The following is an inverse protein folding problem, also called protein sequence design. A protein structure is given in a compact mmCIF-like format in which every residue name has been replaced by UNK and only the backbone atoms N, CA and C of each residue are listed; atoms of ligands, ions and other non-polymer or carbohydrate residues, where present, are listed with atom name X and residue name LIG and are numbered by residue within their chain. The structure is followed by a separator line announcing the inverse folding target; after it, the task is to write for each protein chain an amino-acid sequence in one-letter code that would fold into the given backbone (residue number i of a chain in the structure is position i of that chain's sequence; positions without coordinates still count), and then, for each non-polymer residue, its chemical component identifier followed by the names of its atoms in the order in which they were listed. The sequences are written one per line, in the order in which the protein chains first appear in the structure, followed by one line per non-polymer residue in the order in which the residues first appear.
data_IF_512672180637
#
_entry.id   IF_512672180637
#
_cell.length_a   1.000
_cell.length_b   1.000
_cell.length_c   1.000
_cell.angle_alpha   90.00
_cell.angle_beta   90.00
_cell.angle_gamma   90.00
#
_symmetry.space_group_name_H-M   'P 1'
#
loop_
_entity.id
_entity.type
_entity.pdbx_description
1 polymer ?
#
# COMPACT_ATOMS: atom_id res chain seq x y z
N UNK A 1 4.30 25.71 0.32
CA UNK A 1 3.35 24.77 0.72
C UNK A 1 3.11 23.40 0.18
N UNK A 2 3.27 21.96 -0.20
CA UNK A 2 3.60 21.35 -0.53
C UNK A 2 1.37 20.81 -0.32
N UNK A 3 0.83 21.12 -1.80
CA UNK A 3 -0.43 20.83 -1.48
C UNK A 3 -1.03 19.47 -1.22
N UNK A 4 -1.28 18.94 -0.51
CA UNK A 4 -1.85 17.26 -0.24
C UNK A 4 -3.02 17.18 -1.67
N UNK A 5 -2.66 15.76 -2.24
CA UNK A 5 -3.59 15.47 -3.11
C UNK A 5 -4.29 13.81 -2.49
N UNK A 6 -5.20 13.53 -2.96
CA UNK A 6 -5.91 12.31 -2.89
C UNK A 6 -5.78 10.80 -4.08
N UNK A 7 -5.63 10.26 -4.02
CA UNK A 7 -5.38 8.90 -5.08
C UNK A 7 -6.14 7.87 -4.80
N UNK A 8 -6.87 7.63 -5.38
CA UNK A 8 -8.09 6.51 -5.06
C UNK A 8 -7.90 5.87 -6.33
N UNK A 9 -7.94 4.03 -5.93
CA UNK A 9 -7.55 3.02 -7.45
C UNK A 9 -7.58 1.84 -6.57
N UNK A 10 -8.02 0.66 -7.74
CA UNK A 10 -8.72 -0.58 -7.11
C UNK A 10 -7.60 -1.58 -7.93
N UNK A 11 -7.03 -2.63 -6.51
CA UNK A 11 -6.23 -3.27 -7.04
C UNK A 11 -6.98 -4.80 -8.12
N UNK A 12 -6.55 -5.19 -8.92
CA UNK A 12 -7.44 -6.25 -10.12
C UNK A 12 -6.21 -6.75 -10.45
N UNK A 13 -6.03 -8.91 -9.93
CA UNK A 13 -7.66 -9.44 -9.67
C UNK A 13 -7.98 -9.07 -8.18
N UNK A 14 -9.21 -8.69 -7.60
CA UNK A 14 -10.18 -8.82 -6.06
C UNK A 14 -9.74 -10.20 -5.30
N UNK A 15 -8.18 -10.35 -5.04
CA UNK A 15 -7.49 -11.66 -4.66
C UNK A 15 -7.71 -11.62 -3.12
N UNK A 16 -8.82 -11.84 -2.44
CA UNK A 16 -8.44 -11.68 -0.62
C UNK A 16 -7.42 -11.60 0.36
N UNK A 17 -6.40 -13.20 -0.79
CA UNK A 17 -5.19 -13.38 -0.16
C UNK A 17 -4.10 -12.70 0.04
N UNK A 18 -4.07 -12.35 -1.34
CA UNK A 18 -2.87 -11.72 -1.57
C UNK A 18 -3.58 -9.71 -1.07
N UNK A 19 -4.52 -9.50 -1.21
CA UNK A 19 -4.72 -8.12 -0.08
C UNK A 19 -4.61 -8.35 1.53
N UNK A 20 -4.99 -9.62 1.74
CA UNK A 20 -4.37 -9.92 3.68
C UNK A 20 -3.27 -9.86 3.45
N UNK A 21 -1.94 -10.51 2.37
CA UNK A 21 -1.02 -10.88 2.84
C UNK A 21 0.20 -9.38 2.29
N UNK A 22 -0.76 -8.70 1.94
CA UNK A 22 -0.16 -6.89 1.41
C UNK A 22 -0.27 -6.18 2.65
N UNK A 23 -1.76 -5.78 3.19
CA UNK A 23 -2.11 -5.37 4.40
C UNK A 23 -1.60 -5.93 5.69
N UNK A 24 -1.14 -7.13 5.77
CA UNK A 24 -0.57 -7.61 7.08
C UNK A 24 -1.60 -7.90 8.27
N UNK A 25 -0.97 -8.67 8.83
CA UNK A 25 -2.01 -8.78 10.59
C UNK A 25 -1.94 -7.25 11.12
N UNK A 26 -3.61 -6.89 11.08
CA UNK A 26 -3.92 -5.54 11.84
C UNK A 26 -3.53 -4.51 10.79
N UNK A 27 -3.32 -4.29 9.49
CA UNK A 27 -2.80 -3.64 8.88
C UNK A 27 -1.09 -2.84 8.83
N UNK A 28 -0.52 -3.79 9.58
CA UNK A 28 0.67 -3.49 10.24
C UNK A 28 1.68 -3.01 8.96
N UNK A 29 2.04 -3.69 7.86
CA UNK A 29 2.15 -3.40 6.87
C UNK A 29 2.10 -1.81 6.28
N UNK A 30 0.92 -1.70 5.74
CA UNK A 30 0.38 -0.53 5.68
C UNK A 30 0.76 0.41 5.98
N UNK A 31 0.83 0.21 7.57
CA UNK A 31 1.48 1.78 8.43
C UNK A 31 2.46 1.71 8.51
N UNK A 32 3.33 0.54 8.20
CA UNK A 32 4.74 0.81 8.10
C UNK A 32 5.30 1.68 6.80
N UNK A 33 4.24 1.35 5.37
CA UNK A 33 4.20 2.20 4.28
C UNK A 33 3.89 3.75 4.50
N UNK A 34 2.77 3.53 4.80
CA UNK A 34 2.18 5.46 5.99
C UNK A 34 3.46 6.03 6.18
N UNK A 35 4.09 5.44 7.81
CA UNK A 35 5.21 6.16 8.46
C UNK A 35 5.97 6.15 7.72
N UNK A 36 6.73 5.54 6.56
CA UNK A 36 8.08 5.38 5.62
C UNK A 36 8.08 6.60 4.66
N UNK A 37 6.83 6.77 3.92
CA UNK A 37 6.72 7.77 3.56
C UNK A 37 5.97 9.24 3.09
N UNK A 38 4.95 8.40 4.89
CA UNK A 38 4.60 10.58 5.02
C UNK A 38 3.41 10.47 4.22
N UNK A 39 2.50 9.70 4.83
CA UNK A 39 0.90 9.48 3.34
C UNK A 39 0.24 8.60 4.84
N UNK A 40 -1.13 8.84 4.32
CA UNK A 40 -1.92 8.23 5.25
C UNK A 40 -2.70 7.22 3.80
N UNK A 41 -2.70 6.01 4.09
CA UNK A 41 -3.46 4.87 3.55
C UNK A 41 -4.99 3.94 3.84
N UNK A 42 -6.11 4.37 3.45
CA UNK A 42 -7.32 3.56 3.20
C UNK A 42 -7.84 2.41 2.68
N UNK A 43 -8.11 1.20 2.88
CA UNK A 43 -8.31 -0.11 2.43
C UNK A 43 -9.80 -0.04 2.62
N UNK A 44 -10.60 -0.86 1.64
CA UNK A 44 -11.99 -1.04 1.52
C UNK A 44 -11.96 -2.73 0.82
N UNK A 45 -11.29 -3.89 1.25
CA UNK A 45 -11.41 -4.72 -0.19
C UNK A 45 -10.08 -4.16 -0.96
N UNK A 46 -10.59 -4.46 -2.29
CA UNK A 46 -8.73 -4.43 -3.13
C UNK A 46 -9.31 -2.44 -3.22
N UNK A 47 -10.19 -2.10 -2.90
CA UNK A 47 -10.12 -0.24 -3.03
C UNK A 47 -9.63 0.05 -2.25
N UNK A 48 -8.04 1.24 -2.62
CA UNK A 48 -7.58 2.04 -1.83
C UNK A 48 -7.58 3.25 -2.78
N UNK A 49 -7.47 4.10 -1.13
CA UNK A 49 -7.28 5.60 -0.85
C UNK A 49 -5.41 5.93 -0.52
N UNK A 50 -4.95 6.50 -1.26
CA UNK A 50 -3.22 7.29 -0.71
C UNK A 50 -3.80 9.09 -0.51
N UNK A 51 -3.50 9.39 0.54
CA UNK A 51 -3.37 10.77 1.01
C UNK A 51 -2.53 11.27 1.52
N UNK A 52 -1.82 12.41 0.51
CA UNK A 52 0.32 12.98 0.78
C UNK A 52 0.20 14.15 -0.05
N UNK A 53 1.14 14.61 -0.08
CA UNK A 53 1.86 15.48 -0.65
C UNK A 53 1.68 14.83 -2.12
N UNK A 54 1.35 15.65 -3.40
CA UNK A 54 1.13 14.80 -4.86
C UNK A 54 2.51 13.26 -5.19
N UNK A 55 3.69 13.58 -4.82
CA UNK A 55 4.81 13.16 -6.05
C UNK A 55 4.65 11.71 -4.58
N UNK A 56 4.37 11.83 -3.42
CA UNK A 56 4.62 10.87 -2.69
C UNK A 56 3.58 9.95 -2.30
N UNK A 57 2.12 10.55 -2.80
CA UNK A 57 0.98 9.66 -2.50
C UNK A 57 1.18 9.07 -4.35
N UNK A 58 1.89 9.52 -4.87
CA UNK A 58 1.86 8.83 -6.50
C UNK A 58 2.75 7.53 -6.35
N UNK A 59 3.90 7.65 -5.64
CA UNK A 59 5.06 6.74 -5.37
C UNK A 59 4.32 5.35 -4.15
N UNK A 60 3.52 6.13 -3.28
CA UNK A 60 3.06 5.12 -2.37
C UNK A 60 1.71 4.01 -3.36
N UNK A 61 1.27 4.95 -3.76
CA UNK A 61 0.16 3.80 -4.87
C UNK A 61 1.21 2.99 -5.68
N UNK A 62 1.92 3.10 -6.72
CA UNK A 62 3.35 2.69 -7.68
C UNK A 62 3.60 1.48 -6.56
N UNK A 63 4.15 1.21 -5.22
CA UNK A 63 4.49 0.46 -4.61
C UNK A 63 4.02 -0.21 -4.00
N UNK A 64 2.42 -0.07 -3.65
CA UNK A 64 1.09 -0.66 -3.62
C UNK A 64 1.04 -1.77 -4.15
N UNK A 65 0.86 -1.42 -5.77
CA UNK A 65 0.29 -1.91 -7.08
C UNK A 65 1.73 -2.87 -6.84
N UNK A 66 2.90 -2.71 -7.01
CA UNK A 66 3.92 -3.84 -7.29
C UNK A 66 4.12 -5.08 -5.61
N UNK A 67 3.84 -4.12 -4.63
CA UNK A 67 3.27 -5.31 -3.60
C UNK A 67 2.23 -6.37 -3.54
N UNK A 68 1.44 -5.96 -4.28
CA UNK A 68 0.02 -6.29 -4.63
C UNK A 68 0.22 -7.62 -5.92
N UNK A 69 1.31 -7.24 -6.58
CA UNK A 69 1.90 -8.22 -7.93
C UNK A 69 2.66 -9.73 -7.10
N UNK A 70 3.49 -8.85 -6.32
CA UNK A 70 4.62 -9.59 -5.57
C UNK A 70 3.96 -10.11 -4.65
N UNK A 71 2.11 -10.53 -3.98
CA UNK A 71 1.45 -10.83 -3.12
C UNK A 71 1.12 -12.24 -3.64
N UNK A 72 1.22 -12.46 -5.23
CA UNK A 72 0.62 -13.51 -5.97
C UNK A 72 1.55 -15.11 -5.59
N UNK A 73 2.83 -14.45 -5.33
CA UNK A 73 4.09 -15.63 -5.69
C UNK A 73 5.13 -15.41 -3.91
N UNK A 74 4.74 -14.57 -3.55
CA UNK A 74 5.45 -14.25 -2.47
C UNK A 74 5.08 -13.93 -0.41
N UNK A 75 4.88 -14.23 0.62
CA UNK A 75 4.55 -13.91 1.64
C UNK A 75 4.88 -13.16 2.44
N UNK A 76 4.81 -12.20 2.73
CA UNK A 76 5.13 -10.74 3.10
C UNK A 76 5.28 -11.06 4.96
N UNK A 77 6.16 -11.02 5.75
CA UNK A 77 6.26 -10.44 6.98
C UNK A 77 6.58 -8.96 6.77
N UNK A 78 7.13 -8.23 7.92
CA UNK A 78 7.54 -7.12 8.37
C UNK A 78 8.84 -6.42 7.40
N UNK A 79 9.62 -7.46 7.82
CA UNK A 79 10.73 -7.42 7.29
C UNK A 79 11.42 -7.13 5.62
N UNK A 80 10.31 -8.37 4.74
CA UNK A 80 10.14 -8.19 3.80
C UNK A 80 9.72 -6.18 3.22
N UNK A 81 8.29 -6.59 4.35
CA UNK A 81 7.97 -4.94 3.25
C UNK A 81 9.09 -4.04 3.55
N UNK A 82 10.17 -3.96 4.65
CA UNK A 82 10.82 -2.80 5.05
C UNK A 82 11.59 -2.97 4.35
N UNK A 83 12.35 -3.65 3.72
CA UNK A 83 13.36 -4.14 2.48
C UNK A 83 12.98 -2.94 0.81
N UNK A 84 11.91 -3.30 0.84
CA UNK A 84 10.93 -2.96 -0.22
C UNK A 84 10.40 -0.99 -0.25
N UNK A 85 10.73 -0.39 0.77
CA UNK A 85 10.49 0.90 1.06
C UNK A 85 11.94 1.54 1.09
#
# INVERSE_FOLDING_TARGET
MTALSQRDFTLVPEDTERLANLAGPFDEHLRQIELKLGVEIANRGAVFRVTGPRRVAEAAQILIEALYQEAAEVVFDNHAIHLRL
#
